data_IF_483477565864
#
_entry.id   IF_483477565864
#
_cell.length_a   1.000
_cell.length_b   1.000
_cell.length_c   1.000
_cell.angle_alpha   90.00
_cell.angle_beta   90.00
_cell.angle_gamma   90.00
#
_symmetry.space_group_name_H-M   'P 1'
#
loop_
_entity.id
_entity.type
_entity.pdbx_description
1 polymer ?
#
# COMPACT_ATOMS: atom_id res chain seq x y z
N UNK A 1 -13.33 10.67 13.10
CA UNK A 1 -12.56 9.67 11.89
C UNK A 1 -13.25 9.68 10.86
N UNK A 2 -12.49 10.18 9.86
CA UNK A 2 -13.51 9.81 7.89
C UNK A 2 -13.76 9.10 7.93
N UNK A 3 -14.61 8.79 6.65
CA UNK A 3 -14.52 7.47 5.86
C UNK A 3 -13.21 7.73 4.96
N UNK A 4 -12.94 6.38 4.76
CA UNK A 4 -11.89 5.89 3.95
C UNK A 4 -12.69 4.66 2.64
N UNK A 5 -12.41 4.74 1.87
CA UNK A 5 -13.00 4.06 0.80
C UNK A 5 -11.95 3.08 0.35
N UNK A 6 -11.49 2.09 -0.32
CA UNK A 6 -10.88 1.14 -0.99
C UNK A 6 -10.98 0.88 -2.17
N UNK A 7 -10.33 1.14 -3.53
CA UNK A 7 -10.59 0.46 -4.70
C UNK A 7 -10.30 -0.98 -4.93
N UNK A 8 -11.52 -1.49 -5.79
CA UNK A 8 -11.04 -2.72 -6.04
C UNK A 8 -9.14 -3.16 -6.65
N UNK A 9 -9.07 -2.35 -7.19
CA UNK A 9 -7.77 -2.15 -7.84
C UNK A 9 -6.38 -2.14 -6.68
N UNK A 10 -6.99 -1.04 -5.34
CA UNK A 10 -6.33 -1.05 -4.63
C UNK A 10 -6.06 -2.65 -3.68
N UNK A 11 -7.19 -3.08 -3.61
CA UNK A 11 -7.18 -4.29 -3.12
C UNK A 11 -6.85 -5.45 -2.96
N UNK A 12 -7.00 -5.87 -5.35
CA UNK A 12 -7.05 -7.14 -5.64
C UNK A 12 -4.95 -7.04 -5.64
N UNK A 13 -4.56 -5.43 -5.87
CA UNK A 13 -3.00 -5.54 -5.90
C UNK A 13 -2.07 -6.02 -4.08
N UNK A 14 -3.14 -5.62 -3.45
CA UNK A 14 -2.49 -5.72 -1.96
C UNK A 14 -2.74 -7.30 -1.72
N UNK A 15 -3.67 -8.11 -1.96
CA UNK A 15 -4.03 -9.29 -2.12
C UNK A 15 -3.33 -10.50 -2.74
N UNK A 16 -3.24 -9.90 -4.26
CA UNK A 16 -1.92 -10.52 -5.24
C UNK A 16 -0.59 -10.56 -4.67
N UNK A 17 -0.20 -9.49 -4.17
CA UNK A 17 1.03 -9.56 -3.40
C UNK A 17 1.39 -10.67 -1.80
N UNK A 18 -0.03 -10.66 -1.12
CA UNK A 18 0.16 -11.46 -0.19
C UNK A 18 0.10 -13.43 -0.97
N UNK A 19 -0.45 -13.45 -1.82
CA UNK A 19 -0.87 -14.62 -2.31
C UNK A 19 0.34 -15.09 -3.27
N UNK A 20 1.05 -14.22 -3.46
CA UNK A 20 2.61 -14.71 -4.50
C UNK A 20 3.58 -14.98 -3.26
N UNK A 21 3.88 -14.20 -1.92
CA UNK A 21 4.35 -14.92 -1.13
C UNK A 21 3.98 -15.34 0.10
N UNK A 22 3.52 -16.39 -0.23
CA UNK A 22 2.23 -16.86 1.12
C UNK A 22 2.68 -17.44 2.67
N UNK A 23 4.20 -17.06 2.84
CA UNK A 23 4.95 -17.92 3.72
C UNK A 23 5.98 -16.12 4.07
N UNK A 24 5.70 -15.50 3.83
CA UNK A 24 7.00 -14.28 4.10
C UNK A 24 5.74 -13.15 4.76
N UNK A 25 6.27 -12.02 5.27
CA UNK A 25 6.00 -10.74 5.92
C UNK A 25 6.20 -9.94 4.52
N UNK A 26 4.91 -9.00 4.74
CA UNK A 26 4.45 -8.50 3.21
C UNK A 26 4.81 -7.18 3.65
N UNK A 27 4.72 -5.74 3.08
CA UNK A 27 4.14 -4.18 3.21
C UNK A 27 3.83 -4.13 2.13
N UNK A 28 3.82 -2.29 1.74
CA UNK A 28 3.04 -1.95 0.81
C UNK A 28 2.56 -0.36 1.27
N UNK A 29 2.17 0.47 0.48
CA UNK A 29 1.59 1.75 0.50
C UNK A 29 0.58 1.83 -0.37
N UNK A 30 -0.55 2.58 0.47
CA UNK A 30 -1.79 2.84 -0.24
C UNK A 30 -2.00 4.41 -0.51
N UNK A 31 -2.36 4.48 -2.00
CA UNK A 31 -2.16 6.04 -2.67
C UNK A 31 -3.64 6.47 -2.61
N UNK A 32 -3.72 7.55 -2.24
CA UNK A 32 -4.70 8.37 -2.55
C UNK A 32 -4.35 9.24 -3.21
N UNK A 33 -4.94 10.49 -3.85
CA UNK A 33 -4.93 12.07 -4.59
C UNK A 33 -5.34 12.89 -3.23
N UNK A 34 -4.36 13.63 -3.02
CA UNK A 34 -4.94 14.85 -2.37
C UNK A 34 -5.68 15.90 -2.51
N UNK A 35 -6.93 15.60 -2.27
CA UNK A 35 -8.40 16.18 -2.66
C UNK A 35 -9.51 15.19 -1.86
N UNK A 36 -9.50 15.27 -0.41
CA UNK A 36 -10.60 15.36 0.20
C UNK A 36 -10.73 15.98 1.15
N UNK A 37 -11.10 17.16 1.04
CA UNK A 37 -11.48 18.37 1.70
C UNK A 37 -12.99 18.13 2.23
N UNK A 38 -12.68 17.62 3.04
CA UNK A 38 -14.48 17.30 3.70
C UNK A 38 -15.23 16.40 3.24
N UNK A 39 -14.27 15.39 2.45
CA UNK A 39 -14.93 13.66 1.90
C UNK A 39 -14.30 12.90 2.67
N UNK A 40 -14.82 11.52 2.34
CA UNK A 40 -14.39 10.10 2.60
C UNK A 40 -12.89 10.04 1.65
N UNK A 41 -11.54 9.44 2.40
CA UNK A 41 -10.60 9.40 1.53
C UNK A 41 -10.64 8.09 0.71
N UNK A 42 -10.31 8.25 -0.56
CA UNK A 42 -10.87 7.33 -1.60
C UNK A 42 -9.32 6.70 -1.70
N UNK A 43 -8.65 5.81 -1.48
CA UNK A 43 -7.20 4.69 -1.91
C UNK A 43 -7.70 4.37 -3.11
N UNK A 44 -7.26 4.80 -4.17
CA UNK A 44 -7.51 4.64 -5.79
C UNK A 44 -6.15 3.55 -5.91
N UNK A 45 -5.38 3.25 -5.02
CA UNK A 45 -4.17 2.62 -5.64
C UNK A 45 -3.34 1.86 -4.67
N UNK A 46 -2.83 0.50 -4.68
CA UNK A 46 -1.52 -0.13 -3.72
C UNK A 46 -0.41 -0.73 -4.50
N UNK A 47 0.55 0.31 -4.00
CA UNK A 47 2.17 -0.33 -4.67
C UNK A 47 2.41 -1.50 -3.49
N UNK A 48 2.85 -2.89 -3.88
CA UNK A 48 3.57 -3.58 -2.71
C UNK A 48 5.01 -3.52 -3.05
N UNK A 49 5.64 -3.23 -1.98
CA UNK A 49 6.74 -2.47 -1.64
C UNK A 49 7.56 -4.31 -1.31
N UNK A 50 7.83 -4.40 -0.12
CA UNK A 50 9.23 -5.87 0.54
C UNK A 50 7.71 -7.02 0.49
N UNK A 51 8.79 -8.41 0.86
CA UNK A 51 8.76 -9.25 1.19
C UNK A 51 9.19 -9.98 1.78
N UNK A 52 10.86 -9.58 1.93
CA UNK A 52 11.76 -10.20 3.11
C UNK A 52 12.41 -8.89 3.46
N UNK A 53 13.24 -8.85 4.63
CA UNK A 53 13.79 -7.82 5.15
C UNK A 53 13.49 -6.61 4.98
N UNK A 54 11.80 -6.68 5.87
CA UNK A 54 11.14 -5.13 6.11
C UNK A 54 11.66 -4.27 7.02
N UNK A 55 12.40 -4.89 7.63
CA UNK A 55 13.10 -3.83 9.13
C UNK A 55 14.50 -3.62 8.30
N UNK A 56 15.19 -3.44 7.39
CA UNK A 56 16.31 -3.04 6.28
C UNK A 56 15.72 -1.35 6.25
N UNK A 57 16.28 -0.30 6.82
CA UNK A 57 15.43 0.79 6.41
C UNK A 57 16.42 1.47 4.93
N UNK A 58 17.51 0.97 4.54
CA UNK A 58 17.54 1.71 3.28
C UNK A 58 16.96 1.33 2.16
N UNK A 59 16.31 0.00 2.09
CA UNK A 59 15.82 -0.35 0.95
C UNK A 59 14.12 0.50 0.83
N UNK A 60 13.75 0.38 2.71
CA UNK A 60 12.49 0.97 2.46
C UNK A 60 12.67 2.82 1.87
N UNK A 61 13.53 3.22 2.85
CA UNK A 61 14.23 4.90 2.25
C UNK A 61 13.83 5.16 0.77
N UNK A 62 14.37 4.32 0.01
CA UNK A 62 14.72 4.12 -1.15
C UNK A 62 13.36 4.29 -2.19
N UNK A 63 12.61 2.94 -1.88
CA UNK A 63 11.64 2.80 -2.04
C UNK A 63 9.84 3.75 -1.95
N UNK A 64 10.58 5.04 -0.89
CA UNK A 64 9.68 5.97 -0.06
C UNK A 64 10.37 7.07 -1.20
N UNK A 65 11.19 6.90 -2.04
CA UNK A 65 12.08 7.94 -2.59
C UNK A 65 11.45 8.29 -4.36
N UNK A 66 11.35 6.78 -4.76
CA UNK A 66 10.45 6.40 -6.17
C UNK A 66 9.44 7.09 -6.22
#
# INVERSE_FOLDING_TARGET
MGEVELSCRAYVKMYLHACLFPRSSINGLLLSSSSSTGGATCVTDCVPLLHSHLSLAPITQLALTQ
#
